data_IF_207764624722
#
_entry.id   IF_207764624722
#
_cell.length_a   1.000
_cell.length_b   1.000
_cell.length_c   1.000
_cell.angle_alpha   90.00
_cell.angle_beta   90.00
_cell.angle_gamma   90.00
#
_symmetry.space_group_name_H-M   'P 1'
#
loop_
_entity.id
_entity.type
_entity.pdbx_description
1 polymer ?
#
# COMPACT_ATOMS: atom_id res chain seq x y z
N UNK A 1 24.47 31.07 -37.09
CA UNK A 1 23.87 31.27 -38.21
C UNK A 1 22.44 30.26 -37.88
N UNK A 2 21.09 30.91 -37.65
CA UNK A 2 20.12 29.83 -38.27
C UNK A 2 19.30 29.30 -36.59
N UNK A 3 19.00 30.27 -36.39
CA UNK A 3 17.13 30.48 -36.37
C UNK A 3 16.42 29.14 -36.09
N UNK A 4 15.81 29.16 -34.46
CA UNK A 4 14.59 28.04 -33.98
C UNK A 4 13.62 29.28 -33.66
N UNK A 5 12.83 28.37 -34.58
CA UNK A 5 11.05 29.01 -34.59
C UNK A 5 10.47 28.58 -33.59
N UNK A 6 9.98 29.28 -32.40
CA UNK A 6 8.99 29.07 -31.92
C UNK A 6 7.67 28.89 -32.30
N UNK A 7 6.99 28.08 -32.00
CA UNK A 7 5.95 27.42 -32.18
C UNK A 7 4.75 27.90 -31.15
N UNK A 8 4.11 29.08 -31.12
CA UNK A 8 2.97 29.39 -30.56
C UNK A 8 1.75 28.99 -30.61
N UNK A 9 1.28 27.66 -30.20
CA UNK A 9 -0.41 27.52 -30.48
C UNK A 9 -1.56 28.40 -29.14
N UNK A 10 -1.86 29.07 -30.32
CA UNK A 10 -3.09 30.20 -29.33
C UNK A 10 -4.25 29.19 -29.81
N UNK A 11 -4.74 28.83 -28.61
CA UNK A 11 -6.13 27.86 -28.65
C UNK A 11 -7.15 28.81 -28.68
N UNK A 12 -7.81 29.39 -29.31
CA UNK A 12 -9.18 30.27 -29.30
C UNK A 12 -10.45 29.58 -28.52
N UNK A 13 -10.52 30.35 -26.96
CA UNK A 13 -11.85 30.01 -26.60
C UNK A 13 -13.23 30.88 -27.84
N UNK A 14 -14.14 30.14 -28.30
CA UNK A 14 -15.24 30.27 -28.80
C UNK A 14 -16.11 30.56 -27.74
N UNK A 15 -16.67 31.93 -27.42
CA UNK A 15 -17.87 32.31 -26.53
C UNK A 15 -19.24 32.51 -27.72
N UNK A 16 -19.90 31.43 -27.32
CA UNK A 16 -21.19 31.81 -28.17
C UNK A 16 -22.27 32.20 -27.13
N UNK A 17 -22.65 33.50 -27.40
CA UNK A 17 -23.79 34.58 -27.10
C UNK A 17 -24.78 33.96 -27.61
N UNK A 18 -25.69 33.56 -26.71
CA UNK A 18 -26.73 33.76 -27.39
C UNK A 18 -27.70 35.29 -26.53
N UNK A 19 -28.11 36.08 -26.99
CA UNK A 19 -29.05 36.90 -26.73
C UNK A 19 -30.12 36.80 -27.35
N UNK A 20 -31.00 36.74 -26.41
CA UNK A 20 -32.97 37.05 -26.40
C UNK A 20 -33.52 38.06 -25.67
N UNK A 21 -33.77 39.18 -26.17
CA UNK A 21 -34.25 40.19 -25.72
C UNK A 21 -35.96 39.91 -25.00
N UNK A 22 -36.12 41.33 -24.49
CA UNK A 22 -37.68 41.70 -24.16
C UNK A 22 -37.70 42.39 -22.80
N UNK A 23 -37.73 43.53 -23.01
CA UNK A 23 -38.36 44.82 -22.32
C UNK A 23 -38.54 44.66 -20.85
N UNK A 24 -38.44 45.65 -20.20
CA UNK A 24 -39.19 46.97 -19.41
C UNK A 24 -39.93 46.86 -18.36
N UNK A 25 -39.31 47.15 -17.03
CA UNK A 25 -39.51 48.72 -15.92
C UNK A 25 -39.07 48.41 -14.59
N UNK A 26 -38.20 49.24 -13.96
CA UNK A 26 -38.10 49.93 -13.01
C UNK A 26 -39.06 49.42 -12.21
N UNK A 27 -38.59 49.32 -10.56
CA UNK A 27 -37.88 50.23 -9.67
C UNK A 27 -37.23 49.61 -8.54
N UNK A 28 -36.31 50.75 -8.39
CA UNK A 28 -35.41 50.65 -7.17
C UNK A 28 -36.26 50.01 -5.80
N UNK A 29 -35.25 49.22 -5.11
CA UNK A 29 -35.39 49.31 -3.74
C UNK A 29 -33.87 48.04 -3.11
N UNK A 30 -33.01 48.83 -2.21
CA UNK A 30 -31.91 48.21 -1.63
C UNK A 30 -32.10 47.28 -0.80
N UNK A 31 -30.99 46.32 -0.58
CA UNK A 31 -31.10 44.97 0.22
C UNK A 31 -30.19 44.03 -0.25
N UNK A 32 -29.17 44.16 0.35
CA UNK A 32 -27.79 43.01 -0.30
C UNK A 32 -28.24 41.85 0.54
N UNK A 33 -28.77 41.10 0.26
CA UNK A 33 -27.61 40.04 0.47
C UNK A 33 -26.70 38.92 -0.43
N UNK A 34 -25.57 39.48 -0.18
CA UNK A 34 -24.40 38.40 -0.62
C UNK A 34 -24.69 36.99 -0.12
N UNK A 35 -25.59 36.05 -0.91
CA UNK A 35 -25.62 34.65 -0.69
C UNK A 35 -24.28 34.28 -1.15
N UNK A 36 -23.21 34.05 0.26
CA UNK A 36 -22.35 33.55 0.31
C UNK A 36 -22.09 31.95 -0.16
N UNK A 37 -22.61 31.60 -1.16
CA UNK A 37 -22.51 30.02 -1.64
C UNK A 37 -21.22 29.91 -1.57
N UNK A 38 -20.76 29.34 -0.19
CA UNK A 38 -19.81 28.64 0.20
C UNK A 38 -19.77 27.46 -0.69
N UNK A 39 -19.18 27.72 -1.80
CA UNK A 39 -19.05 26.46 -3.03
C UNK A 39 -17.87 25.48 -1.93
N UNK A 40 -18.71 24.53 -1.95
CA UNK A 40 -17.78 23.60 -0.88
C UNK A 40 -16.01 23.57 -2.14
N UNK A 41 -15.18 23.70 -1.20
CA UNK A 41 -13.47 23.46 -1.65
C UNK A 41 -13.30 22.35 -2.70
N UNK A 42 -13.44 21.91 -3.99
CA UNK A 42 -13.01 21.24 -4.22
C UNK A 42 -11.49 20.64 -4.08
N UNK A 43 -10.69 19.42 -3.34
CA UNK A 43 -9.24 19.51 -3.42
C UNK A 43 -8.73 18.64 -4.37
N UNK A 44 -7.45 18.98 -4.17
CA UNK A 44 -6.96 17.94 -5.55
C UNK A 44 -5.74 17.26 -4.81
N UNK A 45 -5.46 16.27 -5.37
CA UNK A 45 -4.03 15.56 -5.61
C UNK A 45 -3.56 15.27 -6.70
N UNK A 46 -2.33 15.10 -6.32
CA UNK A 46 -1.32 15.02 -7.87
C UNK A 46 -0.48 13.55 -7.39
N UNK A 47 -0.02 12.61 -8.17
CA UNK A 47 0.90 11.65 -7.87
C UNK A 47 1.48 11.73 -9.24
N UNK A 48 3.38 11.19 -8.37
CA UNK A 48 4.21 11.53 -9.52
C UNK A 48 5.00 9.80 -9.48
N UNK A 49 5.36 9.20 -10.57
CA UNK A 49 5.92 7.80 -10.84
C UNK A 49 6.75 7.94 -11.44
N UNK A 50 8.24 6.96 -10.91
CA UNK A 50 8.73 6.64 -12.12
C UNK A 50 8.68 5.28 -12.85
N UNK A 51 7.30 4.41 -12.60
CA UNK A 51 7.48 3.61 -13.14
C UNK A 51 6.06 4.13 -13.86
N UNK A 52 5.59 3.06 -14.92
CA UNK A 52 4.57 3.37 -15.91
C UNK A 52 3.08 3.06 -14.48
N UNK A 53 1.96 3.79 -14.80
CA UNK A 53 0.65 3.23 -13.99
C UNK A 53 0.41 2.06 -15.30
N UNK A 54 0.55 1.75 -15.94
CA UNK A 54 0.34 0.34 -16.95
C UNK A 54 1.15 -0.86 -16.79
N UNK A 55 1.99 -0.64 -15.99
CA UNK A 55 2.97 -1.46 -15.65
C UNK A 55 2.52 -3.08 -14.94
N UNK A 56 1.21 -3.40 -14.84
CA UNK A 56 0.52 -4.21 -13.89
C UNK A 56 1.71 -4.77 -12.53
N UNK A 57 2.24 -3.41 -12.25
CA UNK A 57 2.72 -4.05 -10.52
C UNK A 57 3.12 -2.90 -10.37
N UNK A 58 3.97 -2.14 -9.42
CA UNK A 58 4.10 -1.05 -8.41
C UNK A 58 3.37 -0.30 -8.84
N UNK A 59 3.74 0.55 -9.96
CA UNK A 59 3.50 1.92 -10.67
C UNK A 59 1.41 1.80 -10.40
N UNK A 60 1.16 0.82 -11.70
CA UNK A 60 -0.26 0.39 -11.04
C UNK A 60 -1.15 0.44 -9.81
N UNK A 61 -0.29 -0.36 -9.24
CA UNK A 61 -0.94 0.04 -7.55
C UNK A 61 -1.13 0.90 -6.90
N UNK A 62 -0.18 1.53 -6.79
CA UNK A 62 0.22 3.09 -6.33
C UNK A 62 -0.79 3.96 -6.97
N UNK A 63 -1.62 3.94 -8.58
CA UNK A 63 -2.19 4.93 -9.08
C UNK A 63 -3.68 4.21 -8.64
N UNK A 64 -3.85 3.37 -8.58
CA UNK A 64 -5.39 2.27 -8.24
C UNK A 64 -5.28 2.92 -7.22
N UNK A 65 -4.71 2.61 -5.97
CA UNK A 65 -4.53 3.20 -4.71
C UNK A 65 -5.12 4.77 -4.19
N UNK A 66 -4.13 5.45 -5.13
CA UNK A 66 -4.98 6.89 -4.78
C UNK A 66 -6.03 7.53 -5.81
N UNK A 67 -6.24 6.78 -7.14
CA UNK A 67 -7.74 6.67 -7.68
C UNK A 67 -8.77 6.58 -6.78
N UNK A 68 -8.74 4.84 -6.02
CA UNK A 68 -9.74 5.10 -5.22
C UNK A 68 -10.07 5.63 -4.23
N UNK A 69 -8.71 6.47 -3.34
CA UNK A 69 -8.73 7.10 -2.27
C UNK A 69 -9.33 8.56 -2.48
N UNK A 70 -9.36 9.11 -3.37
CA UNK A 70 -9.70 10.28 -4.52
C UNK A 70 -11.14 10.41 -4.71
N UNK A 71 -11.44 9.32 -5.46
CA UNK A 71 -12.66 8.87 -5.39
C UNK A 71 -13.77 8.93 -4.54
N UNK A 72 -12.93 8.59 -3.13
CA UNK A 72 -14.01 7.94 -1.98
C UNK A 72 -14.22 9.84 -1.08
N UNK A 73 -13.12 10.29 -1.69
CA UNK A 73 -13.20 11.61 -0.69
C UNK A 73 -13.33 12.59 -2.01
N UNK A 74 -14.15 12.57 -2.86
CA UNK A 74 -14.65 13.29 -4.06
C UNK A 74 -13.18 14.60 -3.90
N UNK A 75 -12.22 13.92 -4.54
CA UNK A 75 -11.12 14.74 -4.92
C UNK A 75 -10.72 14.63 -6.42
N UNK A 76 -9.83 15.94 -7.25
CA UNK A 76 -9.94 15.51 -7.92
C UNK A 76 -8.64 15.06 -8.12
N UNK A 77 -8.34 14.63 -9.08
CA UNK A 77 -6.38 14.16 -9.18
C UNK A 77 -5.78 13.42 -10.83
N UNK A 78 -4.33 13.75 -10.58
CA UNK A 78 -3.74 13.87 -11.68
C UNK A 78 -2.50 13.12 -11.55
N UNK A 79 -1.53 12.74 -12.40
CA UNK A 79 -0.52 11.51 -12.52
C UNK A 79 0.31 12.29 -13.37
N UNK A 80 1.55 11.95 -12.98
CA UNK A 80 2.84 12.17 -13.79
C UNK A 80 3.96 10.81 -13.55
N UNK A 81 3.86 10.05 -14.96
CA UNK A 81 4.54 8.62 -14.23
C UNK A 81 5.66 8.48 -15.72
N UNK A 82 6.27 7.69 -15.49
CA UNK A 82 7.68 7.14 -16.12
C UNK A 82 8.60 8.43 -15.89
N UNK A 83 9.15 9.21 -14.92
CA UNK A 83 9.59 10.17 -14.84
C UNK A 83 11.07 9.71 -14.30
N UNK A 84 12.38 10.16 -14.88
CA UNK A 84 13.49 9.67 -14.74
C UNK A 84 13.60 10.73 -13.30
N UNK A 85 15.31 9.82 -12.51
CA UNK A 85 15.13 10.44 -10.91
C UNK A 85 15.57 11.89 -10.79
N UNK A 86 16.18 12.59 -11.77
CA UNK A 86 17.05 13.98 -11.92
C UNK A 86 15.31 14.93 -12.68
N UNK A 87 14.00 14.27 -12.92
CA UNK A 87 12.71 14.63 -12.67
C UNK A 87 12.36 14.82 -11.80
N UNK A 88 12.21 14.24 -10.50
CA UNK A 88 11.42 14.09 -9.40
C UNK A 88 11.25 15.40 -8.60
N UNK A 89 12.09 16.18 -8.62
CA UNK A 89 11.80 17.70 -8.02
C UNK A 89 11.45 18.77 -9.12
N UNK A 90 11.72 18.59 -10.37
CA UNK A 90 10.98 19.41 -11.05
C UNK A 90 9.30 18.99 -11.08
N UNK A 91 9.12 17.52 -11.09
CA UNK A 91 7.92 17.06 -11.49
C UNK A 91 6.93 17.77 -9.91
N UNK A 92 7.15 17.76 -8.76
CA UNK A 92 6.60 17.68 -7.68
C UNK A 92 6.21 19.22 -7.89
N UNK A 93 7.17 20.01 -7.79
CA UNK A 93 7.20 21.44 -7.91
C UNK A 93 6.21 22.27 -9.00
N UNK A 94 5.99 21.76 -10.36
CA UNK A 94 4.92 21.54 -11.39
C UNK A 94 3.34 21.56 -10.67
N UNK A 95 3.55 20.60 -10.01
CA UNK A 95 2.01 20.46 -9.70
C UNK A 95 1.76 21.20 -8.07
N UNK A 96 2.77 21.66 -7.15
CA UNK A 96 2.43 22.65 -6.02
C UNK A 96 2.70 23.87 -6.88
N UNK A 97 3.15 24.57 -8.14
CA UNK A 97 3.19 25.70 -8.64
C UNK A 97 1.23 25.59 -9.54
N UNK A 98 0.77 24.38 -9.64
CA UNK A 98 -0.39 24.61 -10.06
C UNK A 98 -1.66 24.49 -8.86
N UNK A 99 -1.15 25.03 -7.83
CA UNK A 99 -1.96 24.73 -6.52
C UNK A 99 -2.51 23.43 -6.24
N UNK A 100 -2.36 21.92 -6.36
CA UNK A 100 -2.69 20.96 -5.85
C UNK A 100 -2.71 20.89 -3.95
N UNK A 101 -3.32 20.16 -3.43
CA UNK A 101 -3.63 20.58 -1.87
C UNK A 101 -2.53 19.32 -1.39
N UNK A 102 -2.40 18.43 -2.39
CA UNK A 102 -1.64 17.23 -1.33
C UNK A 102 -0.52 16.20 -2.68
N UNK A 103 0.77 15.85 -2.28
CA UNK A 103 1.33 15.31 -3.72
C UNK A 103 1.46 14.24 -2.82
N UNK A 104 1.22 13.16 -3.51
CA UNK A 104 1.64 11.86 -3.31
C UNK A 104 3.13 11.29 -4.35
N UNK A 105 3.89 10.78 -3.56
CA UNK A 105 5.22 10.26 -3.89
C UNK A 105 5.05 8.61 -3.30
N UNK A 106 4.86 7.32 -4.25
CA UNK A 106 5.02 6.03 -3.50
C UNK A 106 6.16 5.17 -3.83
N UNK A 107 7.37 5.97 -2.76
CA UNK A 107 8.25 5.42 -2.81
C UNK A 107 9.64 6.15 -1.65
N UNK A 108 10.55 5.74 -1.25
CA UNK A 108 11.67 6.15 -0.61
C UNK A 108 12.25 6.88 -1.64
N UNK A 109 12.63 6.85 -2.31
CA UNK A 109 12.94 7.53 -3.51
C UNK A 109 12.61 8.62 -4.05
N UNK A 110 12.09 9.16 -3.37
CA UNK A 110 11.36 10.68 -3.82
C UNK A 110 11.58 11.42 -2.69
N UNK A 111 12.47 10.41 -1.36
CA UNK A 111 12.31 11.42 -0.47
C UNK A 111 13.25 12.81 -0.19
N UNK A 112 14.44 12.79 -0.83
CA UNK A 112 15.10 14.24 -0.86
C UNK A 112 14.43 15.31 -1.74
N UNK A 113 13.87 14.93 -2.42
CA UNK A 113 12.85 15.41 -3.90
C UNK A 113 11.47 16.26 -3.05
N UNK A 114 10.84 14.93 -1.97
CA UNK A 114 10.10 15.49 -1.62
C UNK A 114 10.45 16.51 0.02
N UNK A 115 11.51 16.63 0.10
CA UNK A 115 11.43 17.14 1.94
C UNK A 115 12.38 18.86 1.17
N UNK A 116 13.13 18.56 0.18
CA UNK A 116 12.90 20.12 -0.44
C UNK A 116 12.06 20.96 -1.13
N UNK A 117 11.03 20.31 -1.76
CA UNK A 117 9.93 20.69 -2.39
C UNK A 117 9.20 21.20 -0.79
N UNK A 118 8.71 20.59 0.18
CA UNK A 118 8.29 20.51 1.14
C UNK A 118 8.42 22.20 1.99
N UNK A 119 9.97 22.21 1.81
CA UNK A 119 10.74 23.50 2.21
C UNK A 119 10.15 24.67 1.49
N UNK A 120 10.03 24.46 0.38
CA UNK A 120 9.46 25.71 -0.39
C UNK A 120 8.23 25.71 -0.32
N UNK A 121 7.19 24.83 -0.41
CA UNK A 121 5.70 24.99 -0.16
C UNK A 121 4.98 24.44 1.05
N UNK A 122 5.17 25.36 1.99
CA UNK A 122 4.63 24.96 3.49
C UNK A 122 3.25 24.73 3.51
N UNK A 123 2.54 25.14 2.69
CA UNK A 123 0.69 24.59 2.54
C UNK A 123 0.96 23.49 1.70
N UNK A 124 0.92 23.19 1.17
CA UNK A 124 0.63 21.96 0.54
C UNK A 124 1.53 20.72 1.40
N UNK A 125 0.65 19.74 1.44
CA UNK A 125 0.71 18.45 2.12
C UNK A 125 2.00 16.93 1.00
N UNK A 126 2.91 16.64 1.84
CA UNK A 126 3.38 15.48 0.98
C UNK A 126 3.38 13.89 1.90
N UNK A 127 2.59 13.35 1.02
CA UNK A 127 2.31 11.90 1.61
C UNK A 127 3.69 10.76 0.72
N UNK A 128 4.45 10.42 1.16
CA UNK A 128 5.31 9.58 1.12
C UNK A 128 5.12 8.31 1.56
N UNK A 129 4.52 7.53 -0.12
CA UNK A 129 4.92 5.81 0.70
C UNK A 129 5.74 5.43 0.70
N UNK A 130 6.42 4.08 1.82
CA UNK A 130 7.39 3.92 1.86
C UNK A 130 8.45 4.32 2.31
N UNK A 131 8.44 5.92 2.65
CA UNK A 131 9.44 6.36 3.45
C UNK A 131 9.90 6.40 4.60
N UNK A 132 11.10 6.52 5.13
CA UNK A 132 11.55 6.07 6.83
C UNK A 132 10.97 6.87 7.59
N UNK A 133 10.44 6.23 8.55
CA UNK A 133 9.31 6.66 9.49
C UNK A 133 10.10 7.38 10.03
N UNK A 134 11.10 8.03 10.42
CA UNK A 134 11.54 9.72 10.97
C UNK A 134 11.27 10.68 9.52
N UNK A 135 11.15 9.92 8.33
CA UNK A 135 11.49 11.59 7.43
C UNK A 135 10.39 12.42 7.81
N UNK A 136 9.07 12.33 8.30
CA UNK A 136 8.40 13.57 8.69
C UNK A 136 8.66 14.52 9.48
N UNK A 137 9.94 14.20 10.56
CA UNK A 137 10.51 14.76 11.43
C UNK A 137 11.74 15.56 10.85
N UNK A 138 12.31 15.46 9.59
CA UNK A 138 12.87 15.91 8.60
C UNK A 138 12.63 17.09 7.86
N UNK A 139 11.10 16.71 7.72
CA UNK A 139 10.36 18.58 7.58
C UNK A 139 10.40 19.86 7.52
N UNK A 140 10.80 20.78 7.37
CA UNK A 140 11.25 22.07 8.28
C UNK A 140 9.81 22.89 8.46
N UNK A 141 8.77 22.46 7.81
CA UNK A 141 7.52 22.76 7.92
C UNK A 141 6.37 22.01 8.49
N UNK A 142 6.67 20.96 8.75
CA UNK A 142 6.47 19.70 9.28
C UNK A 142 4.95 19.06 8.36
N UNK A 143 5.13 19.28 7.20
CA UNK A 143 4.28 19.10 5.87
C UNK A 143 4.25 18.01 5.35
N UNK A 144 4.95 16.97 5.71
CA UNK A 144 5.33 15.72 4.84
C UNK A 144 4.72 14.38 6.18
N UNK A 145 4.04 13.58 5.16
CA UNK A 145 3.87 12.46 6.28
C UNK A 145 4.61 10.90 5.21
N UNK A 146 5.44 10.02 6.37
CA UNK A 146 5.57 9.00 5.77
C UNK A 146 4.38 7.92 5.92
N UNK A 147 3.63 6.79 4.76
CA UNK A 147 3.00 6.12 4.74
C UNK A 147 3.57 5.07 5.02
N UNK A 148 3.32 4.17 5.99
CA UNK A 148 3.89 3.05 6.19
C UNK A 148 3.08 1.49 6.10
N UNK A 149 2.65 0.35 5.72
CA UNK A 149 2.05 -0.37 6.15
C UNK A 149 2.57 -1.34 7.10
N UNK A 150 2.15 -1.72 8.16
CA UNK A 150 2.65 -2.13 10.14
C UNK A 150 3.26 -3.27 9.74
N UNK A 151 4.30 -3.69 9.58
CA UNK A 151 5.37 -4.45 9.09
C UNK A 151 5.01 -6.00 10.19
N UNK A 152 4.88 -5.39 11.72
CA UNK A 152 4.59 -7.20 12.68
C UNK A 152 3.17 -6.66 12.73
N UNK A 153 2.10 -6.31 12.14
CA UNK A 153 0.61 -6.48 12.12
C UNK A 153 0.71 -7.60 10.82
N UNK A 154 1.57 -6.86 9.57
CA UNK A 154 1.75 -7.92 8.23
C UNK A 154 1.70 -9.42 8.74
N UNK A 155 3.26 -9.52 9.68
CA UNK A 155 3.21 -10.84 10.41
C UNK A 155 2.61 -11.43 11.39
N UNK A 156 1.72 -10.67 11.86
CA UNK A 156 0.59 -11.56 12.73
C UNK A 156 -0.18 -12.30 12.25
N UNK A 157 -0.95 -11.14 11.26
CA UNK A 157 -1.84 -11.50 10.24
C UNK A 157 -1.45 -13.39 9.30
N UNK A 158 -0.56 -13.27 9.06
CA UNK A 158 -0.02 -14.15 8.41
C UNK A 158 -0.46 -15.24 9.58
N UNK A 159 1.14 -15.32 10.69
CA UNK A 159 1.61 -16.08 11.74
C UNK A 159 0.39 -16.93 12.38
N UNK A 160 -1.14 -15.82 12.99
CA UNK A 160 -1.93 -16.80 13.29
C UNK A 160 -2.75 -17.57 12.53
N UNK A 161 -2.53 -17.49 11.32
CA UNK A 161 -3.11 -18.80 10.22
C UNK A 161 -2.37 -19.85 9.71
N UNK A 162 -1.05 -19.23 10.32
CA UNK A 162 0.31 -20.65 9.95
C UNK A 162 0.05 -21.44 11.19
N UNK A 163 -0.08 -20.63 12.41
CA UNK A 163 -0.30 -21.22 13.73
C UNK A 163 -1.02 -22.24 13.91
N UNK A 164 -2.43 -21.93 13.39
CA UNK A 164 -3.53 -22.52 13.36
C UNK A 164 -3.50 -24.24 12.11
N UNK A 165 -3.03 -23.61 11.21
CA UNK A 165 -2.27 -24.57 9.84
C UNK A 165 -1.57 -25.38 10.10
N UNK A 166 -0.33 -25.34 10.63
CA UNK A 166 0.88 -26.31 10.64
C UNK A 166 0.56 -27.66 11.54
N UNK A 167 0.72 -28.32 10.87
CA UNK A 167 0.51 -29.79 11.39
C UNK A 167 1.88 -30.30 12.26
N UNK A 168 3.08 -29.78 11.42
CA UNK A 168 4.18 -30.62 11.71
C UNK A 168 5.13 -29.66 12.63
N UNK A 169 4.36 -28.28 13.09
CA UNK A 169 5.13 -26.90 14.28
C UNK A 169 6.16 -26.18 13.57
N UNK A 170 6.69 -26.37 11.72
CA UNK A 170 7.66 -25.97 11.61
C UNK A 170 7.42 -24.88 10.21
N UNK A 171 7.70 -23.94 10.36
CA UNK A 171 7.06 -23.02 9.41
C UNK A 171 8.68 -22.31 8.39
N UNK A 172 8.47 -22.12 6.89
CA UNK A 172 9.26 -21.21 6.14
C UNK A 172 8.70 -20.12 6.06
N UNK A 173 10.22 -19.29 5.67
CA UNK A 173 9.88 -17.99 5.44
C UNK A 173 11.17 -17.86 4.57
N UNK A 174 11.05 -16.78 3.20
CA UNK A 174 11.78 -16.33 2.57
C UNK A 174 11.68 -14.87 2.25
N UNK A 175 13.07 -14.52 2.29
CA UNK A 175 12.71 -12.52 2.45
C UNK A 175 13.98 -12.83 0.76
N UNK A 176 13.54 -11.30 0.15
CA UNK A 176 13.71 -11.32 -1.03
C UNK A 176 15.48 -10.46 -0.47
N UNK A 177 15.23 -9.42 0.58
CA UNK A 177 16.21 -8.26 0.57
C UNK A 177 16.15 -7.91 2.19
N UNK A 178 17.31 -8.51 2.84
CA UNK A 178 16.79 -8.40 4.49
C UNK A 178 16.79 -6.70 4.53
N UNK A 179 15.45 -6.33 4.60
CA UNK A 179 15.16 -4.96 5.27
C UNK A 179 14.50 -4.95 6.69
N UNK A 180 14.60 -3.44 7.18
CA UNK A 180 13.50 -3.54 8.19
C UNK A 180 12.38 -3.59 8.44
N UNK A 181 11.64 -3.80 7.46
CA UNK A 181 10.45 -3.89 7.17
C UNK A 181 10.17 -5.69 6.72
N UNK A 182 11.10 -6.52 6.37
CA UNK A 182 10.95 -7.51 6.41
C UNK A 182 11.40 -8.23 7.98
N UNK A 183 12.44 -7.79 8.45
CA UNK A 183 12.21 -8.23 9.35
C UNK A 183 11.50 -8.04 10.83
N UNK A 184 10.59 -6.72 10.48
CA UNK A 184 9.38 -6.67 11.28
C UNK A 184 8.35 -7.52 11.23
N UNK A 185 8.01 -8.10 9.40
CA UNK A 185 6.98 -9.05 8.87
C UNK A 185 7.45 -10.43 9.56
N UNK A 186 8.98 -11.20 9.88
CA UNK A 186 9.58 -12.12 10.01
C UNK A 186 8.99 -12.12 11.76
N UNK A 187 9.16 -11.41 12.58
CA UNK A 187 9.13 -11.05 14.02
C UNK A 187 7.45 -11.37 14.13
N UNK A 188 6.85 -10.27 13.62
CA UNK A 188 5.36 -10.54 13.66
C UNK A 188 4.73 -12.26 13.52
N UNK A 189 5.52 -12.82 12.09
CA UNK A 189 4.89 -13.95 11.98
C UNK A 189 5.19 -14.85 12.79
N UNK A 190 6.36 -14.86 12.89
CA UNK A 190 7.27 -16.06 14.23
C UNK A 190 6.46 -16.01 15.77
N UNK A 191 6.00 -14.59 16.18
CA UNK A 191 5.31 -14.39 17.35
C UNK A 191 3.96 -14.62 17.23
N UNK A 192 2.90 -14.39 16.32
CA UNK A 192 1.62 -14.77 16.34
C UNK A 192 1.57 -16.36 16.32
N UNK A 193 2.15 -16.87 14.80
CA UNK A 193 2.36 -18.31 14.92
C UNK A 193 2.56 -18.93 16.24
N UNK A 194 3.45 -18.38 17.08
CA UNK A 194 3.94 -19.37 18.37
C UNK A 194 3.04 -19.46 19.83
N UNK A 195 2.32 -18.10 19.65
CA UNK A 195 0.89 -17.67 20.52
C UNK A 195 -0.23 -18.59 19.93
N UNK A 196 -0.41 -18.64 18.59
CA UNK A 196 -1.32 -19.39 18.56
C UNK A 196 -1.38 -20.83 18.59
N UNK A 197 -0.08 -21.35 17.93
CA UNK A 197 0.01 -22.95 18.15
C UNK A 197 0.24 -23.31 19.60
N UNK A 198 0.86 -22.54 20.47
CA UNK A 198 0.68 -22.50 22.07
C UNK A 198 -0.48 -22.96 22.78
N UNK A 199 -1.71 -21.68 21.79
CA UNK A 199 -3.31 -21.95 22.34
C UNK A 199 -3.85 -23.25 21.82
N UNK A 200 -3.54 -23.81 20.66
CA UNK A 200 -3.86 -24.97 20.14
C UNK A 200 -2.67 -26.11 20.07
N UNK A 201 -1.90 -26.35 21.33
CA UNK A 201 -1.29 -27.28 22.16
C UNK A 201 -0.07 -27.55 20.94
N UNK A 202 0.48 -27.04 20.67
CA UNK A 202 1.93 -27.11 19.63
C UNK A 202 2.34 -26.50 20.01
N UNK A 203 3.82 -27.16 19.56
CA UNK A 203 4.96 -26.09 20.06
C UNK A 203 5.25 -25.76 18.21
N UNK A 204 5.57 -24.54 17.39
CA UNK A 204 5.33 -24.13 16.65
C UNK A 204 7.17 -23.20 16.61
N UNK A 205 8.13 -23.49 15.63
CA UNK A 205 9.03 -22.65 15.48
C UNK A 205 9.17 -22.23 13.53
N UNK A 206 9.78 -21.19 14.00
CA UNK A 206 10.41 -20.79 12.57
C UNK A 206 11.47 -21.30 11.94
N UNK A 207 11.77 -22.32 11.05
CA UNK A 207 12.89 -22.53 10.61
C UNK A 207 13.46 -21.28 10.49
N UNK A 208 15.26 -21.29 10.42
CA UNK A 208 16.41 -20.53 10.10
C UNK A 208 15.67 -19.47 8.17
N UNK A 209 15.24 -18.37 8.83
CA UNK A 209 15.25 -17.22 7.39
C UNK A 209 15.97 -17.58 6.22
N UNK A 210 15.53 -17.31 4.99
CA UNK A 210 16.85 -17.20 3.93
C UNK A 210 16.52 -16.19 3.27
N UNK A 211 17.11 -15.76 2.60
CA UNK A 211 16.95 -14.52 2.09
C UNK A 211 17.81 -14.51 0.64
N UNK A 212 17.20 -14.20 -0.89
CA UNK A 212 17.26 -14.60 -2.05
C UNK A 212 18.06 -13.28 -2.25
N UNK A 213 18.51 -12.31 -1.33
CA UNK A 213 19.22 -11.32 -2.21
C UNK A 213 18.62 -10.53 -3.56
N UNK A 214 17.12 -10.74 -3.57
CA UNK A 214 17.07 -11.03 -5.81
C UNK A 214 14.87 -10.63 -4.94
N UNK A 215 14.29 -9.88 -5.41
CA UNK A 215 13.08 -10.04 -5.91
C UNK A 215 12.51 -10.84 -7.08
N UNK A 216 13.63 -11.11 -7.88
CA UNK A 216 13.42 -11.77 -9.25
C UNK A 216 13.62 -12.69 -9.57
N UNK A 217 14.48 -13.78 -8.63
CA UNK A 217 15.22 -14.70 -9.03
C UNK A 217 14.26 -15.90 -8.36
N UNK A 218 13.07 -16.27 -9.04
CA UNK A 218 12.52 -17.47 -9.21
C UNK A 218 12.76 -18.66 -8.51
N UNK A 219 14.01 -19.58 -9.42
CA UNK A 219 14.53 -20.15 -9.23
C UNK A 219 15.46 -20.22 -8.17
N UNK A 220 15.96 -19.54 -7.60
CA UNK A 220 16.54 -19.89 -6.68
C UNK A 220 15.10 -19.64 -4.98
N UNK A 221 14.38 -19.03 -5.24
CA UNK A 221 12.96 -19.58 -4.48
C UNK A 221 12.55 -21.05 -4.62
N UNK A 222 12.56 -21.45 -5.75
CA UNK A 222 12.30 -22.74 -5.56
C UNK A 222 13.16 -23.43 -4.65
N UNK A 223 14.64 -23.67 -4.67
CA UNK A 223 15.65 -24.14 -3.72
C UNK A 223 15.68 -24.13 -2.65
N UNK A 224 15.01 -22.60 -2.18
CA UNK A 224 15.44 -22.46 -0.86
C UNK A 224 14.22 -22.93 -0.02
N UNK A 225 12.60 -23.18 -1.02
CA UNK A 225 11.50 -23.81 -0.42
C UNK A 225 11.63 -25.33 -0.83
N UNK A 226 12.46 -25.88 -1.10
CA UNK A 226 12.99 -27.66 -1.54
C UNK A 226 13.78 -27.66 0.00
N UNK A 227 14.16 -26.60 0.20
CA UNK A 227 15.24 -26.86 1.46
C UNK A 227 14.41 -26.83 3.13
N UNK A 228 13.72 -25.72 2.88
CA UNK A 228 13.14 -25.82 4.04
C UNK A 228 11.73 -26.79 4.30
N UNK A 229 11.22 -27.22 3.04
CA UNK A 229 10.13 -28.23 3.15
C UNK A 229 10.90 -29.72 3.32
N UNK A 230 12.46 -30.11 3.21
CA UNK A 230 13.09 -31.35 3.60
C UNK A 230 13.19 -31.42 4.99
N UNK A 231 13.38 -30.39 5.50
CA UNK A 231 13.38 -29.94 7.09
C UNK A 231 12.17 -29.94 7.86
N UNK A 232 11.43 -30.00 7.09
CA UNK A 232 9.54 -30.46 7.70
C UNK A 232 8.65 -29.03 7.87
N UNK A 233 9.28 -27.94 7.20
CA UNK A 233 8.23 -26.72 7.23
C UNK A 233 6.90 -27.33 6.29
N UNK A 234 5.59 -26.89 6.65
CA UNK A 234 4.44 -26.75 5.81
C UNK A 234 3.43 -25.75 6.16
N UNK A 235 4.17 -25.17 6.78
CA UNK A 235 3.62 -23.57 6.24
C UNK A 235 4.10 -22.54 5.77
N UNK A 236 4.33 -21.63 4.79
CA UNK A 236 5.22 -20.35 4.16
C UNK A 236 4.02 -19.45 4.11
N UNK A 237 5.59 -18.43 4.48
CA UNK A 237 4.94 -16.97 4.36
C UNK A 237 6.53 -16.26 3.58
N UNK A 238 6.23 -15.55 2.62
CA UNK A 238 7.22 -14.77 2.31
C UNK A 238 7.36 -12.95 1.82
N UNK A 239 8.38 -12.78 1.43
CA UNK A 239 8.09 -11.34 1.30
C UNK A 239 9.65 -10.95 0.07
N UNK A 240 9.20 -11.67 -1.25
CA UNK A 240 10.18 -11.56 -1.49
C UNK A 240 9.24 -11.65 -3.44
N UNK A 241 8.14 -11.61 -4.01
CA UNK A 241 7.92 -11.11 -5.40
C UNK A 241 7.95 -12.57 -5.81
N UNK A 242 8.75 -12.20 -7.03
CA UNK A 242 9.07 -13.48 -7.98
C UNK A 242 9.66 -14.79 -7.41
N UNK A 243 10.35 -14.47 -6.21
CA UNK A 243 11.36 -15.67 -5.51
C UNK A 243 9.92 -16.50 -4.62
N UNK A 244 8.95 -15.77 -4.25
CA UNK A 244 7.96 -16.52 -3.94
C UNK A 244 7.23 -16.67 -4.80
N UNK A 245 7.14 -17.01 -5.82
CA UNK A 245 6.77 -17.12 -7.15
C UNK A 245 7.33 -18.92 -7.30
N UNK A 246 8.42 -18.64 -7.38
CA UNK A 246 9.27 -20.00 -7.17
C UNK A 246 9.51 -21.23 -5.83
N UNK A 247 8.72 -20.25 -5.09
CA UNK A 247 8.20 -21.05 -3.77
C UNK A 247 7.59 -21.83 -4.02
N UNK A 248 6.62 -21.45 -4.58
CA UNK A 248 4.98 -21.82 -4.46
C UNK A 248 5.07 -23.23 -5.78
N UNK A 249 6.51 -23.38 -6.85
CA UNK A 249 6.55 -24.49 -7.55
C UNK A 249 7.11 -25.52 -6.72
N UNK A 250 7.77 -25.14 -5.62
CA UNK A 250 8.65 -26.33 -4.96
C UNK A 250 7.12 -26.97 -4.01
N UNK A 251 6.27 -25.85 -2.97
CA UNK A 251 5.62 -26.34 -2.62
C UNK A 251 4.28 -27.00 -3.72
N UNK A 252 3.93 -26.85 -4.62
CA UNK A 252 3.30 -27.81 -5.69
C UNK A 252 3.85 -28.95 -5.61
N UNK A 253 5.15 -28.98 -6.30
CA UNK A 253 5.90 -30.38 -6.49
C UNK A 253 5.92 -31.16 -5.43
N UNK A 254 6.04 -30.55 -4.50
CA UNK A 254 5.75 -31.95 -3.25
C UNK A 254 4.14 -32.21 -2.79
N UNK A 255 3.33 -31.18 -2.83
CA UNK A 255 1.84 -31.75 -2.73
C UNK A 255 1.92 -32.77 -3.33
N UNK A 256 1.76 -32.16 -5.32
CA UNK A 256 1.60 -33.36 -6.10
C UNK A 256 2.34 -34.69 -5.33
N UNK A 257 3.72 -35.14 -5.28
CA UNK A 257 4.31 -36.11 -4.61
C UNK A 257 3.89 -36.91 -3.89
N UNK A 258 3.55 -36.36 -3.02
CA UNK A 258 2.35 -36.57 -1.79
C UNK A 258 0.92 -37.31 -2.50
N UNK A 259 0.51 -36.82 -3.12
CA UNK A 259 -1.11 -36.68 -3.89
C UNK A 259 -2.20 -36.02 -3.12
N UNK A 260 -1.68 -34.95 -2.13
CA UNK A 260 -2.30 -34.57 -1.52
C UNK A 260 -1.77 -33.19 -0.57
N UNK A 261 -2.62 -31.93 -1.03
CA UNK A 261 -2.25 -30.42 -0.23
C UNK A 261 -1.54 -30.52 0.87
N UNK A 262 -0.56 -30.60 1.66
CA UNK A 262 -0.74 -30.60 3.12
C UNK A 262 0.64 -29.90 3.07
N UNK A 263 1.29 -28.95 2.26
CA UNK A 263 2.14 -27.91 2.67
C UNK A 263 1.39 -26.87 2.07
N UNK A 264 1.37 -26.08 2.76
CA UNK A 264 0.65 -24.23 2.71
C UNK A 264 1.14 -23.08 2.09
N UNK A 265 1.23 -21.83 1.60
CA UNK A 265 1.46 -21.11 1.29
C UNK A 265 0.46 -19.57 1.73
N UNK A 266 0.89 -18.76 2.37
CA UNK A 266 0.54 -17.42 2.55
C UNK A 266 0.98 -16.18 1.62
N UNK A 267 -0.07 -15.26 0.75
CA UNK A 267 0.08 -14.79 0.22
C UNK A 267 0.27 -13.41 0.73
N UNK A 268 1.16 -12.25 -0.44
CA UNK A 268 1.37 -10.95 -0.19
C UNK A 268 1.55 -10.17 -1.30
N UNK A 269 1.24 -9.16 -1.57
CA UNK A 269 0.51 -8.16 -0.66
C UNK A 269 -1.09 -7.54 -0.54
N UNK A 270 -1.32 -8.34 -1.86
CA UNK A 270 -2.49 -8.67 -2.57
C UNK A 270 -3.04 -9.83 -2.38
N UNK A 271 -4.56 -10.01 -2.30
CA UNK A 271 -5.05 -11.09 -2.82
C UNK A 271 -4.86 -12.17 -3.95
N UNK A 272 -4.40 -13.12 -3.62
CA UNK A 272 -4.04 -13.87 -4.41
C UNK A 272 -3.98 -15.51 -4.30
N UNK A 273 -5.37 -15.70 -3.82
CA UNK A 273 -6.30 -16.89 -4.06
C UNK A 273 -6.62 -17.09 -4.73
N UNK A 274 -6.95 -18.71 -5.51
CA UNK A 274 -6.94 -19.12 -6.76
C UNK A 274 -5.54 -18.87 -7.61
N UNK A 275 -4.57 -18.21 -7.73
CA UNK A 275 -3.64 -18.26 -8.43
C UNK A 275 -2.57 -19.72 -8.30
N UNK A 276 -3.20 -20.52 -6.80
CA UNK A 276 -1.67 -21.39 -6.94
C UNK A 276 -2.33 -22.24 -6.06
N UNK A 277 -2.70 -23.33 -6.37
CA UNK A 277 -3.44 -24.09 -4.46
C UNK A 277 -2.95 -24.60 -3.89
N UNK A 278 -1.68 -24.55 -3.21
CA UNK A 278 -1.29 -24.35 -2.14
C UNK A 278 -1.97 -23.37 -1.00
N UNK A 279 -2.07 -21.53 -1.96
CA UNK A 279 -2.38 -20.63 -1.12
C UNK A 279 -3.88 -20.83 -0.11
N UNK A 280 -3.34 -20.51 1.04
CA UNK A 280 -4.82 -20.84 1.63
C UNK A 280 -5.40 -19.15 2.42
N UNK A 281 -4.54 -18.05 2.05
CA UNK A 281 -5.50 -17.03 2.22
C UNK A 281 -3.57 -16.15 1.83
N UNK A 282 -4.12 -14.75 1.66
CA UNK A 282 -3.35 -13.59 1.50
C UNK A 282 -3.35 -12.49 2.90
N UNK A 283 -2.63 -11.90 3.26
CA UNK A 283 -2.20 -10.85 3.78
C UNK A 283 -2.33 -9.72 3.19
N UNK A 284 -3.10 -8.58 3.13
CA UNK A 284 -3.62 -7.47 2.01
C UNK A 284 -3.38 -6.33 2.67
N UNK A 285 -2.46 -5.62 1.94
CA UNK A 285 -2.09 -4.04 2.16
C UNK A 285 -3.00 -3.17 1.20
N UNK A 286 -3.75 -2.40 1.65
CA UNK A 286 -4.26 -1.31 1.27
C UNK A 286 -3.84 0.16 1.29
N UNK A 287 -3.02 0.89 0.35
CA UNK A 287 -2.66 1.62 0.38
C UNK A 287 -3.65 3.42 0.75
N UNK A 288 -4.42 2.74 -0.70
CA UNK A 288 -5.73 3.82 -0.75
C UNK A 288 -6.09 4.19 0.89
N UNK A 289 -6.46 3.30 1.96
CA UNK A 289 -6.57 3.36 3.41
C UNK A 289 -5.81 5.01 4.07
N UNK A 290 -4.29 4.43 3.59
CA UNK A 290 -3.26 5.16 4.27
C UNK A 290 -3.41 6.53 3.46
N UNK A 291 -3.83 6.63 2.51
CA UNK A 291 -3.62 7.83 1.54
C UNK A 291 -5.21 8.67 2.05
N UNK A 292 -6.27 8.24 2.26
CA UNK A 292 -7.49 8.71 2.54
C UNK A 292 -7.48 9.16 4.38
N UNK A 293 -6.85 8.31 5.09
CA UNK A 293 -5.60 9.06 6.59
C UNK A 293 -5.33 10.75 6.22
N UNK A 294 -4.43 11.05 5.03
CA UNK A 294 -3.86 12.08 4.87
C UNK A 294 -5.02 12.99 4.21
N UNK A 295 -5.59 12.57 3.23
CA UNK A 295 -6.56 13.46 2.91
C UNK A 295 -7.61 13.84 3.68
N UNK A 296 -8.15 13.40 4.86
CA UNK A 296 -9.06 13.71 5.97
C UNK A 296 -7.96 14.75 6.83
N UNK A 297 -6.81 14.23 6.64
CA UNK A 297 -5.72 15.20 7.98
C UNK A 297 -6.07 16.51 6.87
N UNK A 298 -5.51 17.08 5.81
CA UNK A 298 -5.49 17.67 4.88
C UNK A 298 -6.64 18.67 4.84
N UNK A 299 -7.72 17.86 5.09
CA UNK A 299 -9.16 18.64 5.27
C UNK A 299 -9.06 19.33 6.56
N UNK A 300 -8.73 18.46 7.62
CA UNK A 300 -8.97 18.65 8.70
C UNK A 300 -8.14 20.15 9.09
N UNK A 301 -6.84 20.23 8.37
CA UNK A 301 -6.00 21.33 8.73
C UNK A 301 -4.61 20.68 9.65
N UNK A 302 -4.75 19.70 9.27
CA UNK A 302 -3.52 19.10 10.56
C UNK A 302 -3.01 17.71 10.22
N UNK A 303 -2.36 18.13 8.52
CA UNK A 303 -1.79 16.85 7.88
C UNK A 303 -0.21 17.26 8.02
N UNK A 304 0.41 16.08 8.45
CA UNK A 304 2.01 16.12 8.67
C UNK A 304 3.00 16.12 9.97
N UNK A 305 4.01 15.75 9.94
CA UNK A 305 4.53 15.52 11.06
C UNK A 305 4.71 14.28 11.35
N UNK A 306 4.00 13.30 10.85
CA UNK A 306 4.12 11.62 11.35
C UNK A 306 3.55 11.35 10.55
N UNK A 307 3.79 10.21 10.83
CA UNK A 307 3.95 8.36 10.25
C UNK A 307 2.55 7.93 10.29
N UNK A 308 2.10 7.63 9.17
CA UNK A 308 0.88 7.02 9.16
C UNK A 308 1.13 5.63 8.71
N UNK A 309 0.63 4.98 9.55
CA UNK A 309 0.73 3.27 9.86
C UNK A 309 -0.49 2.87 9.12
N UNK A 310 -0.65 1.77 7.98
CA UNK A 310 -1.38 1.36 7.23
C UNK A 310 -1.54 -0.11 8.91
N UNK A 311 -2.77 -0.44 9.06
CA UNK A 311 -3.23 -1.30 10.05
C UNK A 311 -4.17 -1.94 9.80
N UNK A 312 -4.57 -2.92 10.80
CA UNK A 312 -5.98 -3.55 10.58
C UNK A 312 -7.10 -3.05 10.84
N UNK A 313 -6.92 -1.55 11.85
CA UNK A 313 -8.15 -1.24 12.27
C UNK A 313 -8.29 0.29 11.78
N UNK A 314 -7.65 0.74 10.35
CA UNK A 314 -7.69 1.71 9.31
C UNK A 314 -7.93 1.24 8.18
N UNK A 315 -7.77 -0.23 8.21
CA UNK A 315 -8.45 -0.74 7.24
C UNK A 315 -6.96 -1.03 5.85
N UNK A 316 -5.56 -0.34 6.82
CA UNK A 316 -4.36 -0.28 5.94
C UNK A 316 -3.99 -1.99 5.26
N UNK A 317 -4.34 -2.61 6.21
CA UNK A 317 -4.02 -3.87 6.14
C UNK A 317 -5.42 -5.07 6.31
N UNK A 318 -5.32 -6.41 5.75
CA UNK A 318 -6.57 -6.85 5.90
C UNK A 318 -6.43 -8.32 5.35
N UNK A 319 -7.34 -9.44 6.27
CA UNK A 319 -6.84 -10.55 5.74
C UNK A 319 -7.65 -10.58 4.23
N UNK A 320 -6.82 -11.75 3.33
CA UNK A 320 -8.16 -11.63 1.92
C UNK A 320 -8.53 -13.11 1.85
N UNK A 321 -8.85 -13.26 0.96
CA UNK A 321 -10.54 -14.41 0.94
C UNK A 321 -9.67 -15.80 1.55
N UNK A 322 -10.81 -16.94 2.14
CA UNK A 322 -10.10 -17.77 2.86
C UNK A 322 -10.09 -19.03 2.00
N UNK A 323 -9.08 -19.86 1.76
CA UNK A 323 -9.27 -21.44 0.77
C UNK A 323 -10.18 -22.42 1.72
N UNK A 324 -11.78 -22.01 1.62
CA UNK A 324 -12.51 -22.61 2.30
C UNK A 324 -12.13 -24.50 2.35
N UNK A 325 -11.62 -24.79 1.04
CA UNK A 325 -11.10 -26.07 0.84
C UNK A 325 -10.34 -26.79 1.35
N UNK A 326 -9.15 -25.77 1.62
CA UNK A 326 -8.22 -25.98 2.34
C UNK A 326 -7.71 -25.90 3.76
N UNK A 327 -8.67 -24.88 4.29
CA UNK A 327 -8.90 -24.41 5.78
C UNK A 327 -10.15 -24.64 6.21
N UNK A 328 -10.03 -25.96 7.36
CA UNK A 328 -11.78 -25.92 8.08
C UNK A 328 -12.17 -24.78 8.27
N UNK A 329 -13.65 -25.02 8.80
CA UNK A 329 -14.44 -24.16 9.50
C UNK A 329 -14.47 -23.30 10.70
N UNK A 330 -14.30 -24.71 11.37
CA UNK A 330 -13.75 -24.35 12.83
C UNK A 330 -12.48 -23.13 12.70
N UNK A 331 -11.37 -23.63 12.08
CA UNK A 331 -9.75 -22.66 11.60
C UNK A 331 -10.46 -21.30 11.58
N UNK A 332 -10.82 -21.16 10.58
CA UNK A 332 -11.39 -20.06 10.35
C UNK A 332 -12.32 -18.91 10.52
N UNK A 333 -13.28 -19.43 12.01
CA UNK A 333 -13.63 -19.09 12.94
C UNK A 333 -13.01 -18.70 14.06
N UNK A 334 -11.51 -19.68 14.35
CA UNK A 334 -10.49 -19.17 15.42
C UNK A 334 -9.69 -17.94 14.94
N UNK A 335 -8.96 -18.31 13.67
CA UNK A 335 -8.55 -16.99 12.46
C UNK A 335 -9.41 -15.75 12.83
N UNK A 336 -10.64 -15.60 12.11
CA UNK A 336 -11.63 -14.33 12.66
C UNK A 336 -11.72 -13.90 13.84
N UNK A 337 -11.68 -14.56 15.22
CA UNK A 337 -11.27 -14.19 16.26
C UNK A 337 -10.27 -13.60 16.39
N UNK A 338 -8.41 -14.10 16.17
CA UNK A 338 -7.81 -13.37 16.29
C UNK A 338 -7.74 -12.13 15.46
N UNK A 339 -7.70 -12.16 14.33
CA UNK A 339 -8.06 -10.92 13.33
C UNK A 339 -8.85 -9.41 14.72
N UNK A 340 -9.74 -10.14 14.88
CA UNK A 340 -10.66 -9.38 15.46
C UNK A 340 -10.01 -9.04 17.17
N UNK A 341 -9.49 -9.49 17.53
CA UNK A 341 -8.10 -8.84 18.94
C UNK A 341 -7.09 -8.18 18.50
N UNK A 342 -6.76 -8.58 17.37
CA UNK A 342 -5.37 -7.61 16.59
C UNK A 342 -6.36 -6.40 16.70
N UNK A 343 -7.75 -6.20 15.68
CA UNK A 343 -7.87 -4.80 15.75
C UNK A 343 -8.47 -4.50 16.97
N UNK A 344 -8.80 -4.85 17.89
CA UNK A 344 -9.44 -4.05 19.42
C UNK A 344 -7.92 -4.27 20.29
N UNK A 345 -6.99 -4.57 19.38
CA UNK A 345 -4.94 -4.03 20.90
C UNK A 345 -5.47 -5.47 21.78
N UNK A 346 -6.41 -6.58 21.78
CA UNK A 346 -6.12 -7.31 22.73
C UNK A 346 -4.89 -8.81 22.08
N UNK A 347 -4.91 -8.66 20.86
CA UNK A 347 -4.13 -10.21 20.60
C UNK A 347 -2.80 -10.50 21.49
N UNK A 348 -2.54 -11.17 22.06
CA UNK A 348 -1.40 -11.87 22.94
C UNK A 348 -1.54 -10.64 24.15
N UNK A 349 -2.32 -10.65 25.00
CA UNK A 349 -2.55 -10.12 26.41
C UNK A 349 -3.30 -10.41 26.79
#
# INVERSE_FOLDING_TARGET
>A
MKKFLALLLALAMTLSLVACGGNTNTDANQGGDDANTDGEKTYKVAMICDSSINDGGWGAACYNAMVKAAEAKNWTYEVTDSISQDAYYDSIVAYCALGYDMIYAPGNQYTDAVLQAAEEYPDIAFALLNGAEDTPAKAVNGNVSSLLPNAQQIGWIAGALAGLMTESGKLGFIGGMELDTTKGKIAGFEEAAKYVGEQEGKTVELLPVVYANSFSDAPKGKEFATTLISQGADVFFGDASAVDSGAREAIDAANTAAGSIKIYDIGQPADILGQNPCIICSQVTDNAAMIEVCMDAVVAGNFGGTTVFGTLENGGLSAGAINTELVPAEKVEKYNAYLQQMMDGTFMK
#
